data_IF_081485960291
#
_entry.id   IF_081485960291
#
_cell.length_a   1.000
_cell.length_b   1.000
_cell.length_c   1.000
_cell.angle_alpha   90.00
_cell.angle_beta   90.00
_cell.angle_gamma   90.00
#
_symmetry.space_group_name_H-M   'P 1'
#
loop_
_entity.id
_entity.type
_entity.pdbx_description
1 polymer ?
#
# COMPACT_ATOMS: atom_id res chain seq x y z
N UNK A 1 -16.50 47.26 40.00
CA UNK A 1 -16.54 46.01 39.67
C UNK A 1 -16.54 45.53 38.26
N UNK A 2 -17.49 46.04 37.40
CA UNK A 2 -17.29 45.61 36.01
C UNK A 2 -16.57 46.25 34.84
N UNK A 3 -15.57 47.02 35.69
CA UNK A 3 -14.76 47.80 34.74
C UNK A 3 -13.37 46.74 35.19
N UNK A 4 -13.09 46.57 36.51
CA UNK A 4 -11.93 45.76 36.70
C UNK A 4 -11.60 44.61 36.27
N UNK A 5 -12.81 43.87 35.50
CA UNK A 5 -12.74 42.64 34.71
C UNK A 5 -12.40 42.50 33.32
N UNK A 6 -12.78 44.00 33.28
CA UNK A 6 -12.71 44.29 31.05
C UNK A 6 -11.17 44.81 31.19
N UNK A 7 -10.49 45.07 32.15
CA UNK A 7 -9.17 45.49 32.45
C UNK A 7 -7.62 44.80 32.42
N UNK A 8 -8.81 44.05 33.08
CA UNK A 8 -8.06 42.19 34.13
C UNK A 8 -7.89 41.43 32.43
N UNK A 9 -9.01 40.88 31.57
CA UNK A 9 -9.07 40.62 30.60
C UNK A 9 -7.89 40.94 29.42
N UNK A 10 -7.69 41.96 29.16
CA UNK A 10 -6.67 42.74 28.14
C UNK A 10 -5.58 42.89 28.83
N UNK A 11 -5.24 42.40 30.04
CA UNK A 11 -3.87 42.57 30.22
C UNK A 11 -3.13 41.05 29.94
N UNK A 12 -4.21 39.99 30.36
CA UNK A 12 -4.14 38.39 30.02
C UNK A 12 -3.88 38.41 28.56
N UNK A 13 -4.66 38.83 27.89
CA UNK A 13 -4.45 38.10 26.58
C UNK A 13 -3.20 39.20 26.02
N UNK A 14 -3.11 40.60 26.50
CA UNK A 14 -1.81 41.23 26.11
C UNK A 14 -0.51 40.41 26.17
N UNK A 15 -0.29 39.94 27.73
CA UNK A 15 0.69 38.74 27.97
C UNK A 15 0.63 37.91 27.21
N UNK A 16 -0.45 37.22 27.08
CA UNK A 16 -0.57 35.91 25.96
C UNK A 16 -0.30 36.29 24.57
N UNK A 17 -0.48 37.20 24.25
CA UNK A 17 0.43 37.67 23.08
C UNK A 17 1.69 37.77 23.02
N UNK A 18 2.03 38.30 24.05
CA UNK A 18 3.49 38.41 24.11
C UNK A 18 4.66 37.34 24.07
N UNK A 19 3.66 36.32 24.88
CA UNK A 19 4.26 35.56 25.10
C UNK A 19 4.83 34.28 23.98
N UNK A 20 3.25 34.41 23.06
CA UNK A 20 3.43 33.43 21.75
C UNK A 20 4.29 34.35 20.61
N UNK A 21 4.22 35.81 20.49
CA UNK A 21 5.49 36.27 19.76
C UNK A 21 6.78 35.81 20.11
N UNK A 22 7.41 35.52 21.62
CA UNK A 22 8.82 35.58 21.92
C UNK A 22 8.79 33.85 21.29
N UNK A 23 7.81 33.17 21.55
CA UNK A 23 7.72 31.56 21.00
C UNK A 23 8.02 31.49 19.84
N UNK A 24 7.27 32.33 18.68
CA UNK A 24 7.20 32.26 17.33
C UNK A 24 8.54 33.14 17.04
N UNK A 25 9.18 33.54 17.74
CA UNK A 25 10.60 34.23 17.16
C UNK A 25 11.47 33.26 17.50
N UNK A 26 11.54 32.41 18.59
CA UNK A 26 12.53 31.23 18.91
C UNK A 26 12.61 30.41 18.19
N UNK A 27 11.55 30.19 17.68
CA UNK A 27 10.53 28.90 16.54
C UNK A 27 12.01 29.72 15.32
N UNK A 28 11.08 30.50 15.00
CA UNK A 28 12.39 31.22 13.58
C UNK A 28 13.52 30.97 13.83
N UNK A 29 13.72 31.88 14.49
CA UNK A 29 15.89 31.49 14.20
C UNK A 29 16.04 30.26 14.73
N UNK A 30 15.68 29.04 15.60
CA UNK A 30 15.88 27.86 15.08
C UNK A 30 15.69 27.54 13.99
N UNK A 31 14.81 27.43 12.94
CA UNK A 31 14.73 26.96 11.71
C UNK A 31 16.10 28.35 10.87
N UNK A 32 16.09 28.82 11.44
CA UNK A 32 17.26 29.33 10.65
C UNK A 32 18.91 29.10 10.92
N UNK A 33 18.80 28.80 11.87
CA UNK A 33 20.14 27.95 12.56
C UNK A 33 20.21 26.91 11.84
N UNK A 34 18.86 26.04 11.42
CA UNK A 34 19.49 24.66 11.05
C UNK A 34 19.19 24.92 9.62
N UNK A 35 18.49 25.82 8.90
CA UNK A 35 18.97 26.08 7.36
C UNK A 35 20.36 26.44 7.03
N UNK A 36 20.93 27.36 7.82
CA UNK A 36 22.44 27.74 7.60
C UNK A 36 23.44 25.99 8.29
N UNK A 37 22.98 25.34 8.85
CA UNK A 37 23.51 24.16 9.03
C UNK A 37 24.75 24.25 10.54
N UNK A 38 24.28 25.50 11.20
CA UNK A 38 25.08 25.91 12.44
C UNK A 38 24.19 25.17 13.73
N UNK A 39 24.90 23.91 14.52
CA UNK A 39 24.12 23.23 15.51
C UNK A 39 24.22 24.30 16.69
N UNK A 40 23.93 24.37 17.68
CA UNK A 40 23.93 25.30 19.08
C UNK A 40 25.05 24.70 19.48
N UNK A 41 25.89 25.15 20.25
CA UNK A 41 27.29 24.58 20.94
C UNK A 41 26.49 23.86 22.06
N UNK A 42 26.00 23.91 22.68
CA UNK A 42 25.38 22.61 23.87
C UNK A 42 24.88 21.91 23.57
N UNK A 43 24.13 21.69 22.01
CA UNK A 43 23.92 20.33 21.45
C UNK A 43 25.45 19.74 21.26
N UNK A 44 26.46 20.61 20.49
CA UNK A 44 27.70 20.25 20.21
C UNK A 44 28.18 18.96 21.33
N UNK A 45 27.67 19.65 22.21
CA UNK A 45 28.83 19.22 23.89
C UNK A 45 28.05 17.98 24.57
N UNK A 46 26.91 18.11 24.26
CA UNK A 46 25.55 16.68 24.92
C UNK A 46 26.43 15.29 23.49
N UNK A 47 26.40 15.97 22.31
CA UNK A 47 27.02 14.70 21.53
C UNK A 47 28.49 14.08 21.73
N UNK A 48 29.23 15.20 21.86
CA UNK A 48 30.15 15.19 22.18
C UNK A 48 30.73 14.17 23.12
N UNK A 49 30.13 14.38 23.95
CA UNK A 49 29.88 13.78 25.85
C UNK A 49 29.26 12.39 25.49
N UNK A 50 28.09 12.18 24.43
CA UNK A 50 27.69 10.68 24.38
C UNK A 50 28.36 10.37 23.91
N UNK A 51 29.43 10.76 22.73
CA UNK A 51 30.69 9.69 22.53
C UNK A 51 31.38 9.60 22.88
N UNK A 52 32.38 10.18 23.87
CA UNK A 52 33.12 9.93 24.66
C UNK A 52 33.09 8.70 26.06
N UNK A 53 31.54 8.37 26.17
CA UNK A 53 30.99 7.54 27.28
C UNK A 53 30.40 6.30 26.64
N UNK A 54 30.98 6.15 25.58
CA UNK A 54 30.31 5.16 24.52
C UNK A 54 31.52 3.63 25.37
N UNK A 55 31.32 3.51 26.03
CA UNK A 55 31.89 1.79 26.86
C UNK A 55 31.67 0.89 25.71
N UNK A 56 32.78 0.21 25.06
CA UNK A 56 32.74 -0.65 23.88
C UNK A 56 31.47 -1.65 24.43
N UNK A 57 30.49 -1.58 23.37
CA UNK A 57 29.48 -2.08 23.48
C UNK A 57 29.92 -3.52 22.82
N UNK A 58 29.98 -4.53 24.34
CA UNK A 58 30.16 -5.71 24.15
C UNK A 58 28.98 -6.20 22.99
N UNK A 59 29.19 -6.84 22.14
CA UNK A 59 28.43 -7.34 21.26
C UNK A 59 28.04 -8.72 21.61
N UNK A 60 27.41 -8.75 22.56
CA UNK A 60 26.39 -10.27 22.67
C UNK A 60 26.57 -11.11 21.22
N UNK A 61 27.34 -12.28 21.16
CA UNK A 61 27.45 -12.79 19.55
C UNK A 61 26.30 -13.39 19.64
N UNK A 62 25.27 -13.42 20.09
CA UNK A 62 23.52 -13.82 19.79
C UNK A 62 22.84 -12.78 19.56
N UNK A 63 22.94 -11.29 19.00
CA UNK A 63 22.40 -10.42 18.42
C UNK A 63 22.40 -10.24 16.69
N UNK A 64 23.13 -11.21 16.15
CA UNK A 64 23.19 -11.75 15.21
C UNK A 64 22.83 -13.16 13.97
N UNK A 65 21.59 -13.88 14.70
CA UNK A 65 21.54 -14.82 14.24
C UNK A 65 20.50 -14.02 13.27
N UNK A 66 20.53 -13.40 12.11
CA UNK A 66 19.86 -13.30 11.02
C UNK A 66 19.39 -14.41 10.38
N UNK A 67 17.92 -14.80 11.15
CA UNK A 67 16.86 -16.13 10.70
C UNK A 67 17.33 -16.24 8.95
N UNK A 68 17.55 -17.81 8.71
CA UNK A 68 17.77 -17.81 7.42
C UNK A 68 16.35 -17.42 6.47
N UNK A 69 16.61 -17.01 5.61
CA UNK A 69 15.84 -16.31 4.54
C UNK A 69 14.86 -17.73 4.32
N UNK A 70 13.29 -17.68 4.49
CA UNK A 70 12.72 -19.09 4.36
C UNK A 70 11.80 -18.62 3.13
N UNK A 71 11.63 -17.35 2.94
CA UNK A 71 11.01 -17.04 1.31
C UNK A 71 10.43 -15.72 1.58
N UNK A 72 10.12 -15.25 0.27
CA UNK A 72 9.14 -14.38 0.11
C UNK A 72 7.81 -14.03 0.19
N UNK A 73 7.27 -13.25 0.51
CA UNK A 73 5.57 -12.81 0.18
C UNK A 73 5.38 -11.57 -0.28
N UNK A 74 4.87 -11.63 -1.30
CA UNK A 74 4.29 -10.56 -1.83
C UNK A 74 2.74 -10.43 -1.20
N UNK A 75 1.98 -9.64 -0.88
CA UNK A 75 0.75 -8.89 -0.23
C UNK A 75 -0.11 -7.70 -1.30
N UNK A 76 -1.29 -8.12 -1.70
CA UNK A 76 -1.81 -7.06 -2.48
C UNK A 76 -2.85 -7.21 -1.37
N UNK A 77 -3.61 -5.92 -1.25
CA UNK A 77 -4.92 -5.17 -0.55
C UNK A 77 -5.34 -4.43 -1.63
N UNK A 78 -6.79 -5.55 -1.56
CA UNK A 78 -7.79 -4.90 -2.92
C UNK A 78 -8.44 -4.43 -2.36
N UNK A 79 -9.55 -3.35 -3.15
CA UNK A 79 -10.79 -2.48 -2.48
C UNK A 79 -10.68 -1.09 -2.14
N UNK A 80 -9.30 -0.60 -2.36
CA UNK A 80 -9.14 0.61 -1.74
C UNK A 80 -10.39 1.95 -2.93
N UNK A 81 -10.25 3.01 -2.65
CA UNK A 81 -10.77 3.68 -3.84
C UNK A 81 -12.59 4.50 -2.74
N UNK A 82 -12.86 3.28 -2.31
CA UNK A 82 -14.31 3.83 -1.52
C UNK A 82 -14.48 4.12 -0.57
N UNK A 83 -13.33 4.55 0.40
CA UNK A 83 -13.36 4.69 1.38
C UNK A 83 -12.14 5.91 1.99
N UNK A 84 -12.04 6.78 2.86
CA UNK A 84 -11.11 7.39 3.41
C UNK A 84 -11.27 7.72 4.95
N UNK A 85 -10.97 6.35 5.77
CA UNK A 85 -11.06 6.63 7.50
C UNK A 85 -10.23 5.85 7.80
N UNK A 86 -10.31 5.49 8.99
CA UNK A 86 -9.09 5.32 10.35
C UNK A 86 -9.09 3.73 9.68
N UNK A 87 -9.82 2.83 9.03
CA UNK A 87 -9.13 1.61 8.44
C UNK A 87 -8.77 1.30 7.40
N UNK A 88 -8.85 2.39 6.21
CA UNK A 88 -7.82 2.55 5.50
C UNK A 88 -6.56 3.45 5.69
N UNK A 89 -6.74 3.97 6.50
CA UNK A 89 -5.29 5.28 7.17
C UNK A 89 -4.56 3.25 7.75
N UNK A 90 -5.15 3.03 8.36
CA UNK A 90 -4.18 1.65 9.36
C UNK A 90 -3.53 0.90 8.06
N UNK A 91 -3.51 1.11 6.98
CA UNK A 91 -3.05 -0.08 6.31
C UNK A 91 -1.59 0.71 5.86
N UNK A 92 -1.87 1.87 5.76
CA UNK A 92 -0.52 2.74 5.70
C UNK A 92 0.61 2.46 6.89
N UNK A 93 0.37 2.04 7.62
CA UNK A 93 0.75 1.76 8.70
C UNK A 93 1.56 0.51 9.30
N UNK A 94 1.29 -0.20 8.21
CA UNK A 94 1.63 -1.78 8.31
C UNK A 94 3.52 -1.83 7.65
N UNK A 95 4.07 -2.80 8.50
CA UNK A 95 5.57 -2.55 7.84
C UNK A 95 5.34 -3.61 6.93
N UNK A 96 6.56 -3.21 6.17
CA UNK A 96 6.90 -4.09 4.97
C UNK A 96 6.38 -3.42 3.66
N UNK A 97 6.95 -4.23 2.52
CA UNK A 97 6.40 -3.60 1.25
C UNK A 97 5.31 -4.50 0.79
N UNK A 98 3.92 -3.57 0.56
CA UNK A 98 2.83 -4.24 0.38
C UNK A 98 2.70 -2.93 -1.18
N UNK A 99 1.45 -3.92 -1.60
CA UNK A 99 1.34 -3.54 -2.88
C UNK A 99 -0.54 -3.36 -2.75
N UNK A 100 -0.95 -1.92 -2.98
CA UNK A 100 -2.41 -1.45 -3.29
C UNK A 100 -3.01 -1.48 -3.83
N UNK A 101 -4.17 -2.04 -4.41
CA UNK A 101 -5.02 -2.24 -5.70
C UNK A 101 -5.91 -1.39 -5.59
N UNK A 102 -5.98 -0.59 -6.20
CA UNK A 102 -7.24 0.94 -6.18
C UNK A 102 -8.13 0.51 -7.24
N UNK A 103 -9.50 0.82 -7.20
CA UNK A 103 -10.46 0.70 -7.79
C UNK A 103 -10.63 2.06 -8.83
N UNK A 104 -10.73 2.50 -9.50
CA UNK A 104 -10.58 3.99 -10.36
C UNK A 104 -12.18 4.40 -10.22
N UNK A 105 -12.28 5.58 -10.21
CA UNK A 105 -13.52 6.38 -10.28
C UNK A 105 -14.28 6.67 -9.01
N UNK A 106 -13.74 6.10 -7.63
CA UNK A 106 -14.86 6.40 -6.66
C UNK A 106 -13.91 7.72 -5.91
N UNK A 107 -14.51 8.12 -4.91
CA UNK A 107 -14.47 9.63 -4.70
C UNK A 107 -12.76 9.62 -3.80
N UNK A 108 -12.70 8.72 -3.46
CA UNK A 108 -11.17 8.44 -2.76
C UNK A 108 -10.06 7.99 -3.25
N UNK A 109 -10.23 7.43 -4.52
CA UNK A 109 -9.35 6.80 -5.31
C UNK A 109 -7.93 7.65 -5.62
N UNK A 110 -7.91 8.40 -6.15
CA UNK A 110 -6.63 9.55 -6.55
C UNK A 110 -6.32 10.03 -5.16
N UNK A 111 -6.93 10.70 -4.06
CA UNK A 111 -6.68 10.82 -2.77
C UNK A 111 -5.96 9.68 -1.78
N UNK A 112 -6.39 8.24 -1.77
CA UNK A 112 -5.86 7.10 -1.14
C UNK A 112 -4.68 7.13 -1.84
N UNK A 113 -4.61 6.96 -3.29
CA UNK A 113 -3.56 6.34 -4.15
C UNK A 113 -1.91 7.34 -4.28
N UNK A 114 -2.37 8.67 -4.06
CA UNK A 114 -1.42 9.37 -3.76
C UNK A 114 -0.40 9.64 -2.33
N UNK A 115 -1.89 9.16 -1.48
CA UNK A 115 -1.30 9.17 -0.44
C UNK A 115 -0.50 7.91 0.43
N UNK A 116 -0.37 6.68 -0.44
CA UNK A 116 -0.28 5.13 0.06
C UNK A 116 1.36 5.16 -1.22
N UNK A 117 1.33 6.19 -2.10
CA UNK A 117 2.40 6.13 -2.90
C UNK A 117 3.64 7.19 -2.46
N UNK A 118 3.12 8.47 -1.22
CA UNK A 118 3.92 8.84 -0.59
C UNK A 118 4.24 8.45 0.47
N UNK A 119 3.39 7.65 0.88
CA UNK A 119 4.22 6.83 2.13
C UNK A 119 4.59 5.16 1.45
N UNK A 120 5.16 5.65 0.34
CA UNK A 120 6.21 4.22 0.07
C UNK A 120 5.74 2.75 -0.35
N UNK A 121 4.40 3.13 -0.37
CA UNK A 121 3.62 1.68 -1.20
C UNK A 121 2.98 1.67 -2.68
N UNK A 122 3.31 0.54 -3.16
CA UNK A 122 3.44 0.55 -4.70
C UNK A 122 2.00 0.33 -4.39
N UNK A 123 1.57 1.16 -6.00
CA UNK A 123 -0.10 0.94 -6.61
C UNK A 123 0.11 0.14 -7.89
N UNK A 124 -1.36 -0.85 -7.54
CA UNK A 124 -1.83 -1.00 -8.34
C UNK A 124 -3.51 -0.62 -9.02
N UNK A 125 -3.62 -0.64 -10.78
CA UNK A 125 -5.06 -0.41 -10.74
C UNK A 125 -5.95 -1.57 -10.41
N UNK A 126 -6.79 -1.72 -9.61
CA UNK A 126 -7.79 -2.66 -9.82
C UNK A 126 -8.85 -2.54 -10.55
N UNK A 127 -8.61 -3.25 -11.49
CA UNK A 127 -9.72 -3.09 -12.71
C UNK A 127 -10.59 -3.51 -12.75
N UNK A 128 -12.17 -2.90 -12.57
CA UNK A 128 -13.27 -3.77 -12.83
C UNK A 128 -13.51 -4.42 -13.80
N UNK A 129 -13.85 -5.27 -13.72
CA UNK A 129 -14.38 -6.47 -15.24
C UNK A 129 -15.30 -7.35 -14.77
N UNK A 130 -15.84 -7.56 -16.16
CA UNK A 130 -17.27 -8.54 -16.23
C UNK A 130 -17.21 -9.95 -15.49
N UNK A 131 -18.77 -10.14 -14.57
CA UNK A 131 -18.99 -11.38 -13.92
C UNK A 131 -19.63 -12.11 -14.51
N UNK A 132 -19.32 -13.45 -14.18
CA UNK A 132 -20.34 -14.51 -14.91
C UNK A 132 -21.90 -14.31 -13.56
N UNK A 133 -23.04 -13.83 -14.60
CA UNK A 133 -23.77 -13.37 -13.77
C UNK A 133 -24.20 -11.81 -14.07
N UNK A 134 -24.35 -10.88 -12.53
CA UNK A 134 -24.24 -9.87 -12.58
C UNK A 134 -23.36 -8.78 -12.43
N UNK A 135 -22.91 -7.99 -13.28
CA UNK A 135 -21.54 -7.05 -12.42
C UNK A 135 -22.05 -5.79 -12.16
N UNK A 136 -21.64 -5.25 -10.79
CA UNK A 136 -21.97 -4.30 -10.18
C UNK A 136 -20.45 -3.53 -10.30
N UNK A 137 -21.02 -1.88 -10.10
CA UNK A 137 -20.57 -0.47 -9.61
C UNK A 137 -19.28 -0.34 -11.12
N UNK A 138 -18.66 0.53 -10.79
CA UNK A 138 -17.90 1.38 -11.60
C UNK A 138 -18.29 1.42 -13.13
N UNK A 139 -19.35 1.86 -13.32
CA UNK A 139 -19.87 1.38 -15.12
C UNK A 139 -18.97 2.26 -16.07
N UNK A 140 -18.13 3.49 -15.54
CA UNK A 140 -17.29 3.91 -16.43
C UNK A 140 -15.81 3.39 -16.83
N UNK A 141 -15.70 2.35 -16.05
CA UNK A 141 -14.48 1.80 -16.21
C UNK A 141 -14.25 0.40 -15.88
N UNK A 142 -15.43 -0.51 -15.65
CA UNK A 142 -15.49 -1.98 -16.38
C UNK A 142 -15.71 -2.48 -17.57
N UNK A 143 -14.68 -3.27 -17.91
CA UNK A 143 -14.61 -4.33 -19.02
C UNK A 143 -15.48 -4.84 -18.96
N UNK A 144 -16.54 -5.28 -20.20
CA UNK A 144 -17.40 -6.03 -20.47
C UNK A 144 -17.18 -6.53 -21.99
N UNK A 145 -17.60 -7.98 -21.87
CA UNK A 145 -17.39 -8.69 -23.63
C UNK A 145 -18.24 -7.99 -24.32
N UNK A 146 -18.91 -7.45 -24.16
CA UNK A 146 -20.21 -6.84 -25.16
C UNK A 146 -19.44 -5.45 -26.39
N UNK A 147 -18.50 -5.03 -25.27
CA UNK A 147 -17.81 -3.88 -25.57
C UNK A 147 -17.10 -3.62 -26.68
N UNK A 148 -16.74 -2.96 -27.68
CA UNK A 148 -15.82 -2.79 -28.93
C UNK A 148 -14.26 -2.70 -28.24
N UNK A 149 -13.10 -2.91 -29.09
CA UNK A 149 -11.97 -2.96 -28.77
C UNK A 149 -11.44 -1.88 -28.40
N UNK A 150 -12.17 -0.50 -29.02
CA UNK A 150 -11.60 0.88 -28.54
C UNK A 150 -11.99 1.09 -27.27
N UNK A 151 -13.67 0.58 -26.79
CA UNK A 151 -14.37 1.18 -25.94
C UNK A 151 -13.36 0.59 -24.72
N UNK A 152 -12.35 -0.72 -24.87
CA UNK A 152 -11.84 -1.74 -23.69
C UNK A 152 -10.59 -0.84 -23.38
N UNK A 153 -9.98 -0.51 -25.05
CA UNK A 153 -8.88 0.39 -24.77
C UNK A 153 -8.99 1.96 -23.85
N UNK A 154 -9.73 2.69 -24.50
CA UNK A 154 -9.67 3.87 -23.58
C UNK A 154 -10.55 3.45 -22.19
N UNK A 155 -11.36 2.40 -21.54
CA UNK A 155 -11.39 2.37 -20.68
C UNK A 155 -10.28 2.03 -19.72
N UNK A 156 -9.42 1.28 -19.89
CA UNK A 156 -7.92 0.64 -19.52
C UNK A 156 -7.26 1.91 -19.76
N UNK A 157 -6.63 2.61 -20.39
CA UNK A 157 -6.09 3.64 -20.69
C UNK A 157 -6.61 5.01 -19.77
N UNK A 158 -7.54 5.41 -19.44
CA UNK A 158 -8.98 5.85 -18.62
C UNK A 158 -8.42 5.83 -16.77
N UNK A 159 -8.05 4.68 -16.55
CA UNK A 159 -7.93 4.08 -15.63
C UNK A 159 -6.69 4.14 -15.04
N UNK A 160 -5.67 3.80 -16.06
CA UNK A 160 -4.04 4.46 -15.68
C UNK A 160 -3.70 6.17 -15.48
N UNK A 161 -4.46 6.99 -16.63
CA UNK A 161 -4.83 8.26 -16.27
C UNK A 161 -5.46 8.56 -15.02
N UNK A 162 -6.48 8.03 -14.62
CA UNK A 162 -6.88 8.20 -13.01
C UNK A 162 -5.90 7.98 -11.98
N UNK A 163 -5.28 7.13 -11.89
CA UNK A 163 -4.18 6.18 -11.00
C UNK A 163 -2.52 5.98 -11.35
N UNK A 164 -2.67 7.51 -11.71
CA UNK A 164 -0.84 7.89 -12.78
C UNK A 164 0.33 7.52 -11.71
N UNK A 165 0.35 6.76 -10.41
CA UNK A 165 1.21 6.05 -9.37
C UNK A 165 1.09 4.78 -9.94
N UNK A 166 -0.03 4.09 -9.88
CA UNK A 166 -0.08 2.62 -10.69
C UNK A 166 0.93 1.66 -11.69
N UNK A 167 1.72 0.93 -11.02
CA UNK A 167 2.65 0.58 -12.04
C UNK A 167 2.14 -0.94 -12.47
N UNK A 168 0.99 -1.47 -12.40
CA UNK A 168 0.76 -2.89 -12.82
C UNK A 168 -0.90 -2.66 -12.42
N UNK A 169 -1.61 -3.44 -12.79
CA UNK A 169 -3.05 -3.96 -13.06
C UNK A 169 -3.43 -5.26 -11.90
N UNK A 170 -4.35 -5.20 -11.31
CA UNK A 170 -4.83 -7.14 -10.88
C UNK A 170 -6.31 -6.25 -11.38
N UNK A 171 -7.49 -7.74 -11.54
CA UNK A 171 -8.55 -7.72 -11.67
C UNK A 171 -9.34 -7.44 -10.14
N UNK A 172 -10.61 -6.93 -10.34
CA UNK A 172 -11.63 -6.68 -9.86
C UNK A 172 -12.67 -7.39 -10.43
N UNK A 173 -13.46 -8.22 -9.65
CA UNK A 173 -13.88 -9.36 -9.94
C UNK A 173 -13.71 -9.84 -11.28
N UNK A 174 -14.85 -10.09 -12.62
CA UNK A 174 -14.07 -10.55 -13.45
C UNK A 174 -14.01 -12.20 -13.76
N UNK A 175 -15.07 -12.94 -13.41
CA UNK A 175 -14.66 -14.16 -13.34
C UNK A 175 -15.42 -14.19 -14.71
N UNK A 176 -16.12 -13.98 -15.61
CA UNK A 176 -16.10 -13.79 -17.22
C UNK A 176 -15.12 -13.08 -17.88
N UNK A 177 -14.57 -11.99 -17.34
CA UNK A 177 -13.93 -11.08 -18.13
C UNK A 177 -12.61 -11.84 -18.11
N UNK A 178 -11.82 -12.24 -17.35
CA UNK A 178 -10.64 -13.35 -17.32
C UNK A 178 -10.60 -14.34 -18.08
N UNK A 179 -12.05 -14.99 -18.17
CA UNK A 179 -11.82 -16.00 -19.06
C UNK A 179 -12.16 -15.98 -20.57
N UNK A 180 -12.41 -14.64 -20.53
CA UNK A 180 -12.64 -14.13 -22.25
C UNK A 180 -11.21 -13.74 -23.06
N UNK A 181 -10.99 -14.43 -23.83
CA UNK A 181 -9.39 -14.40 -24.53
C UNK A 181 -9.39 -13.41 -25.19
N UNK A 182 -10.31 -12.04 -26.06
CA UNK A 182 -10.72 -11.19 -26.82
C UNK A 182 -10.10 -10.47 -25.52
N UNK A 183 -10.91 -9.98 -24.70
CA UNK A 183 -10.80 -9.03 -23.26
C UNK A 183 -9.27 -9.19 -23.36
N UNK A 184 -8.70 -10.13 -22.58
CA UNK A 184 -7.81 -10.63 -21.99
C UNK A 184 -6.40 -10.24 -23.35
N UNK A 185 -6.57 -10.64 -24.41
CA UNK A 185 -5.72 -9.88 -25.40
C UNK A 185 -5.58 -8.58 -25.87
N UNK A 186 -6.82 -7.91 -25.63
CA UNK A 186 -6.65 -6.27 -25.89
C UNK A 186 -5.96 -6.22 -24.73
N UNK A 187 -6.13 -6.48 -23.31
CA UNK A 187 -5.69 -6.09 -21.83
C UNK A 187 -3.83 -5.98 -21.81
N UNK A 188 -3.50 -7.10 -22.78
CA UNK A 188 -2.30 -7.80 -22.21
C UNK A 188 -1.43 -6.94 -23.49
N UNK A 189 -2.46 -6.04 -24.76
CA UNK A 189 -1.76 -5.31 -25.85
C UNK A 189 -1.31 -3.80 -24.88
N UNK A 190 -2.48 -3.37 -24.15
CA UNK A 190 -2.77 -2.14 -23.86
C UNK A 190 -1.64 -2.02 -22.34
N UNK A 191 -1.68 -3.00 -21.40
CA UNK A 191 -0.52 -3.05 -20.31
C UNK A 191 0.37 -2.83 -20.73
N UNK A 192 0.77 -4.09 -22.05
CA UNK A 192 2.76 -4.00 -22.68
C UNK A 192 2.73 -2.29 -23.34
N UNK A 193 1.75 -1.85 -23.77
CA UNK A 193 2.12 -0.17 -24.24
C UNK A 193 2.81 0.42 -23.42
N UNK A 194 1.67 0.49 -22.45
CA UNK A 194 2.41 1.12 -20.48
C UNK A 194 3.20 0.97 -19.95
N UNK A 195 4.02 -0.24 -20.11
CA UNK A 195 5.09 -0.41 -19.96
C UNK A 195 4.27 -1.17 -18.90
N UNK A 196 3.43 -1.81 -17.95
CA UNK A 196 3.29 -2.18 -16.78
C UNK A 196 3.30 -3.70 -16.63
N UNK A 197 2.54 -4.28 -15.63
CA UNK A 197 2.17 -5.77 -15.29
C UNK A 197 1.06 -6.14 -14.58
N UNK A 198 0.68 -7.28 -15.31
CA UNK A 198 -0.61 -7.83 -14.51
C UNK A 198 -0.81 -9.17 -13.75
N UNK A 199 -1.15 -8.36 -12.61
CA UNK A 199 -1.33 -10.31 -11.58
C UNK A 199 -2.89 -10.56 -11.41
N UNK A 200 -3.11 -11.60 -12.32
CA UNK A 200 -4.40 -12.46 -12.16
C UNK A 200 -4.94 -12.58 -10.31
N UNK A 201 -5.87 -12.00 -9.78
CA UNK A 201 -6.61 -12.14 -9.11
C UNK A 201 -7.24 -13.94 -8.93
N UNK A 202 -7.61 -14.75 -9.99
CA UNK A 202 -7.80 -15.83 -10.02
C UNK A 202 -9.35 -15.83 -8.96
N UNK A 203 -10.22 -15.02 -9.86
CA UNK A 203 -11.64 -14.84 -9.43
C UNK A 203 -12.27 -16.53 -10.07
N UNK A 204 -11.83 -16.91 -11.14
CA UNK A 204 -12.31 -18.07 -12.02
C UNK A 204 -11.26 -18.87 -12.20
N UNK A 205 -11.45 -20.11 -12.27
CA UNK A 205 -10.92 -21.33 -12.29
C UNK A 205 -10.22 -21.10 -14.01
N UNK A 206 -11.35 -20.88 -14.77
CA UNK A 206 -11.14 -20.98 -16.01
C UNK A 206 -10.44 -19.47 -16.46
N UNK A 207 -10.00 -18.43 -15.30
CA UNK A 207 -8.84 -17.88 -16.11
C UNK A 207 -8.14 -18.17 -17.15
N UNK A 208 -7.74 -17.27 -18.23
CA UNK A 208 -7.10 -17.07 -19.29
C UNK A 208 -6.02 -16.26 -19.04
N UNK A 209 -6.36 -15.00 -17.88
CA UNK A 209 -5.06 -14.27 -18.06
C UNK A 209 -3.67 -14.37 -18.09
N UNK A 210 -3.20 -14.92 -16.62
CA UNK A 210 -1.64 -15.44 -17.17
C UNK A 210 -0.97 -15.61 -18.40
N UNK A 211 -1.77 -16.89 -18.81
CA UNK A 211 -1.18 -17.45 -19.52
C UNK A 211 -1.81 -16.45 -20.88
N UNK A 212 -2.52 -15.54 -21.22
CA UNK A 212 -2.55 -14.63 -22.35
C UNK A 212 -1.32 -13.51 -21.60
N UNK A 213 -0.94 -13.18 -20.49
CA UNK A 213 -0.18 -12.15 -20.53
C UNK A 213 1.03 -12.64 -20.70
N UNK A 214 1.38 -13.47 -20.47
CA UNK A 214 2.72 -14.53 -20.84
C UNK A 214 2.64 -14.90 -22.20
N UNK A 215 2.16 -15.20 -23.21
CA UNK A 215 1.70 -15.11 -24.28
C UNK A 215 2.08 -13.73 -25.19
N UNK A 216 2.06 -12.65 -24.82
CA UNK A 216 2.28 -11.57 -25.40
C UNK A 216 3.20 -10.94 -24.31
N UNK A 217 4.32 -11.27 -23.79
CA UNK A 217 5.36 -10.56 -22.89
C UNK A 217 5.24 -9.65 -21.81
N UNK A 218 3.97 -9.91 -21.68
CA UNK A 218 3.31 -8.71 -20.47
C UNK A 218 3.80 -9.47 -18.70
N UNK A 219 4.75 -9.02 -18.02
CA UNK A 219 5.13 -9.21 -16.93
C UNK A 219 4.40 -9.84 -15.89
N UNK A 220 3.86 -11.00 -15.62
CA UNK A 220 2.48 -11.69 -14.91
C UNK A 220 2.85 -12.86 -13.73
N UNK A 221 2.29 -12.35 -13.24
CA UNK A 221 1.80 -13.49 -11.91
C UNK A 221 0.59 -13.66 -11.34
N UNK A 222 0.16 -14.75 -10.53
CA UNK A 222 -1.32 -15.05 -10.28
C UNK A 222 -1.24 -14.76 -8.64
N UNK A 223 -2.38 -14.77 -8.28
CA UNK A 223 -2.59 -15.40 -6.70
C UNK A 223 -2.08 -16.77 -6.31
N UNK A 224 -1.70 -16.45 -5.15
CA UNK A 224 -1.55 -18.33 -4.74
C UNK A 224 -2.79 -18.42 -3.70
N UNK A 225 -2.93 -17.26 -2.62
CA UNK A 225 -4.03 -17.47 -1.44
C UNK A 225 -4.79 -16.62 -1.47
N UNK A 226 -6.07 -16.63 -1.04
CA UNK A 226 -6.71 -15.67 -0.65
C UNK A 226 -7.28 -15.36 0.71
N UNK A 227 -7.04 -14.33 1.41
CA UNK A 227 -6.76 -14.37 2.68
C UNK A 227 -7.89 -14.46 3.42
N UNK A 228 -9.15 -13.35 2.82
CA UNK A 228 -10.39 -13.20 3.62
C UNK A 228 -11.74 -13.38 3.15
N UNK A 229 -11.24 -14.78 2.45
CA UNK A 229 -12.55 -15.05 1.41
C UNK A 229 -14.02 -15.23 2.73
N UNK A 230 -13.52 -15.66 3.92
CA UNK A 230 -14.57 -15.60 5.22
C UNK A 230 -13.50 -14.21 6.38
N UNK A 231 -14.38 -13.29 6.83
CA UNK A 231 -13.97 -12.23 7.29
C UNK A 231 -13.59 -12.50 9.24
N UNK A 232 -13.48 -13.97 9.44
CA UNK A 232 -13.30 -14.46 10.72
C UNK A 232 -11.47 -14.45 11.17
N UNK A 233 -11.09 -13.38 11.52
CA UNK A 233 -9.86 -13.27 12.02
C UNK A 233 -8.95 -14.46 12.12
N UNK A 234 -9.16 -15.51 13.09
CA UNK A 234 -8.93 -16.69 13.16
C UNK A 234 -8.66 -17.59 11.57
N UNK A 235 -9.64 -17.82 10.66
CA UNK A 235 -9.40 -17.98 9.26
C UNK A 235 -8.85 -17.51 8.59
N UNK A 236 -8.66 -15.97 8.36
CA UNK A 236 -7.60 -15.16 8.09
C UNK A 236 -6.09 -15.37 8.29
N UNK A 237 -5.97 -15.38 9.79
CA UNK A 237 -4.49 -15.65 10.23
C UNK A 237 -4.11 -17.30 9.82
N UNK A 238 -5.12 -18.01 9.04
CA UNK A 238 -4.92 -19.69 9.00
C UNK A 238 -4.19 -19.66 7.56
N UNK A 239 -4.85 -18.60 6.88
CA UNK A 239 -4.46 -18.29 5.40
C UNK A 239 -2.90 -17.15 5.12
N UNK A 240 -2.66 -16.82 6.04
CA UNK A 240 -1.60 -16.14 6.40
C UNK A 240 -0.19 -17.19 6.28
N UNK A 241 -0.45 -17.87 7.07
CA UNK A 241 0.48 -19.56 7.53
C UNK A 241 0.47 -20.12 6.51
N UNK A 242 -0.91 -20.41 5.88
CA UNK A 242 -1.08 -21.27 4.51
C UNK A 242 -0.11 -20.42 3.68
N UNK A 243 -0.25 -19.34 3.34
CA UNK A 243 0.76 -18.31 2.55
C UNK A 243 2.13 -18.30 2.87
N UNK A 244 2.03 -18.04 4.01
CA UNK A 244 4.00 -18.69 4.57
C UNK A 244 4.23 -19.70 3.87
N UNK A 245 3.53 -20.99 4.01
CA UNK A 245 4.07 -21.98 3.80
C UNK A 245 4.25 -22.59 2.34
N UNK A 246 3.60 -21.49 1.63
CA UNK A 246 3.38 -21.69 0.23
C UNK A 246 5.11 -20.83 -0.30
N UNK A 247 4.88 -19.99 -0.21
CA UNK A 247 5.91 -19.11 0.28
C UNK A 247 7.80 -20.24 0.36
N UNK A 248 7.67 -20.26 1.67
CA UNK A 248 8.98 -21.34 2.19
C UNK A 248 8.98 -22.66 0.93
N UNK A 249 8.23 -23.32 0.17
CA UNK A 249 7.92 -23.92 -0.35
C UNK A 249 8.63 -24.18 -1.83
N UNK A 250 8.29 -22.94 -2.43
CA UNK A 250 8.09 -22.22 -3.73
C UNK A 250 9.22 -21.21 -3.67
N UNK A 251 9.72 -20.63 -2.47
CA UNK A 251 10.72 -19.65 -2.74
C UNK A 251 9.73 -18.10 -2.86
N UNK A 252 8.90 -18.03 -3.21
CA UNK A 252 7.62 -16.97 -3.66
C UNK A 252 6.26 -17.17 -3.00
N UNK A 253 5.66 -16.21 -3.16
CA UNK A 253 4.12 -16.52 -2.90
C UNK A 253 3.64 -15.30 -3.05
N UNK A 254 1.85 -15.11 -3.53
CA UNK A 254 1.50 -13.76 -3.87
C UNK A 254 -0.23 -13.87 -2.94
N UNK A 255 -0.40 -13.40 -1.94
CA UNK A 255 -1.72 -13.40 -1.33
C UNK A 255 -2.04 -12.13 -2.07
N UNK A 256 -3.64 -11.78 -1.49
CA UNK A 256 -4.55 -11.33 -1.66
C UNK A 256 -5.62 -10.84 -0.78
N UNK A 257 -5.52 -9.86 -0.21
CA UNK A 257 -7.21 -9.73 1.25
C UNK A 257 -7.21 -8.27 0.72
N UNK A 258 -8.20 -7.84 1.36
CA UNK A 258 -8.87 -6.86 1.08
C UNK A 258 -9.25 -5.48 2.07
N UNK A 259 -9.64 -4.49 1.86
CA UNK A 259 -9.63 -3.44 2.76
C UNK A 259 -10.45 -3.38 3.79
N UNK A 260 -10.44 -4.15 5.02
CA UNK A 260 -11.03 -4.88 6.18
C UNK A 260 -10.49 -4.47 7.47
N UNK A 261 -11.65 -4.45 8.52
CA UNK A 261 -10.84 -4.57 9.46
C UNK A 261 -10.38 -5.40 10.51
N UNK A 262 -10.91 -6.85 9.55
CA UNK A 262 -10.23 -8.14 10.28
C UNK A 262 -8.95 -8.30 9.83
N UNK A 263 -9.25 -7.75 8.21
CA UNK A 263 -7.78 -8.35 7.54
C UNK A 263 -7.29 -7.30 8.29
N UNK A 264 -6.99 -6.22 7.99
CA UNK A 264 -6.15 -5.21 8.89
C UNK A 264 -5.65 -5.65 10.31
N UNK A 265 -6.72 -6.02 11.06
CA UNK A 265 -6.14 -6.55 12.92
C UNK A 265 -5.05 -7.80 12.32
N UNK A 266 -5.67 -8.86 11.67
CA UNK A 266 -4.87 -9.90 11.37
C UNK A 266 -3.26 -9.67 10.58
N UNK A 267 -3.56 -8.49 9.64
CA UNK A 267 -2.05 -8.28 9.31
C UNK A 267 -1.01 -7.63 9.96
N UNK A 268 -1.79 -6.90 11.10
CA UNK A 268 -0.63 -6.10 12.05
C UNK A 268 0.21 -6.78 13.15
N UNK A 269 -1.04 -8.43 13.05
CA UNK A 269 -0.02 -9.37 13.94
C UNK A 269 0.46 -9.96 13.32
N UNK A 270 0.64 -10.54 12.37
CA UNK A 270 1.06 -11.67 11.43
C UNK A 270 2.40 -11.25 10.50
N UNK A 271 2.69 -9.72 10.46
CA UNK A 271 3.56 -9.23 9.25
C UNK A 271 4.81 -9.18 10.56
N UNK A 272 4.55 -8.69 11.47
CA UNK A 272 6.15 -8.80 11.87
C UNK A 272 6.38 -10.21 12.13
N UNK A 273 5.52 -10.76 12.82
CA UNK A 273 5.92 -11.97 13.44
C UNK A 273 6.44 -13.29 12.26
N UNK A 274 6.11 -12.73 10.94
CA UNK A 274 6.54 -14.00 9.77
C UNK A 274 7.76 -13.05 9.63
N UNK A 275 8.17 -11.96 9.61
CA UNK A 275 9.25 -11.19 9.45
C UNK A 275 10.36 -11.69 10.64
N UNK A 276 10.39 -12.03 11.71
CA UNK A 276 11.22 -12.63 12.72
C UNK A 276 11.24 -14.22 12.60
N UNK A 277 10.59 -14.85 11.71
CA UNK A 277 10.97 -16.05 11.50
C UNK A 277 11.26 -16.00 10.18
N UNK A 278 11.91 -14.83 9.65
CA UNK A 278 12.58 -15.04 7.84
C UNK A 278 12.17 -14.88 6.70
N UNK A 279 10.80 -14.62 6.61
CA UNK A 279 10.36 -14.42 5.50
C UNK A 279 10.40 -13.07 5.07
N UNK A 280 10.46 -12.59 3.85
CA UNK A 280 10.48 -11.32 4.09
C UNK A 280 9.26 -10.99 3.10
N UNK A 281 8.95 -9.72 3.02
CA UNK A 281 7.81 -8.48 2.54
C UNK A 281 8.01 -8.32 1.52
N UNK A 282 8.17 -8.47 0.02
CA UNK A 282 8.52 -7.53 -0.80
C UNK A 282 7.06 -6.97 -1.79
N UNK A 283 7.29 -5.68 -2.58
CA UNK A 283 6.24 -5.20 -3.77
C UNK A 283 5.75 -6.68 -4.47
N UNK A 284 4.80 -6.33 -5.16
CA UNK A 284 4.22 -7.74 -6.20
C UNK A 284 5.21 -7.24 -7.17
N UNK A 285 5.24 -6.55 -7.92
CA UNK A 285 6.15 -5.94 -9.13
C UNK A 285 7.94 -6.64 -9.07
N UNK A 286 7.72 -7.14 -8.17
CA UNK A 286 9.31 -8.19 -7.81
C UNK A 286 9.37 -9.61 -8.11
N UNK A 287 8.12 -10.30 -8.15
CA UNK A 287 7.44 -11.14 -8.01
C UNK A 287 6.74 -11.88 -9.62
N UNK A 288 6.58 -10.72 -10.48
CA UNK A 288 6.58 -10.99 -11.90
C UNK A 288 6.97 -11.24 -12.66
N UNK A 289 7.16 -12.04 -13.94
CA UNK A 289 8.10 -12.33 -15.07
C UNK A 289 7.70 -12.69 -16.17
#
# INVERSE_FOLDING_TARGET
MQQDYKTLIIYVLTLFVVVLLIVLKKQKDHLSDLENGVLPEEEIEIVLDSLEKEEPIKKDPQDNIVSPMRGVIALIIDDFGYRNDHISNGFLELPGNLTYAIIPGHDYSQSFSKKAYDAGYEIVVHMPMENIGKTYGEEEYVLMSYFQEDEIKERINKSFSHLPEAVGLNNHQGSRGTADTRIMTILAHEIKANKKFFVDSRTTRNSVAESTMRKYGVPTNKRDIFLDNDLDEEKIRTQMLKLADVAERKGIAIGIGHVKPQTLAVLQREIPDLQKKGFRFEFVSRLVY
#
